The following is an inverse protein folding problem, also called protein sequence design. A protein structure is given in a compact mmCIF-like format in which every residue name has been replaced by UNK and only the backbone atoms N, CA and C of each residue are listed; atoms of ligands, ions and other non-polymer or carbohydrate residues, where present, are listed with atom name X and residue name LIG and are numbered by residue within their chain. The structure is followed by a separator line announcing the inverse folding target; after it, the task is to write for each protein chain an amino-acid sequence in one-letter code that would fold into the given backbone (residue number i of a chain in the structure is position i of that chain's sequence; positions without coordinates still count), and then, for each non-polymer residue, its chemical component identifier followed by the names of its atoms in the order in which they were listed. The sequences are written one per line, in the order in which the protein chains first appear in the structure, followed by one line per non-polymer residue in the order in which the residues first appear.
data_IF_344282889289
#
_entry.id   IF_344282889289
#
_cell.length_a   1.000
_cell.length_b   1.000
_cell.length_c   1.000
_cell.angle_alpha   90.00
_cell.angle_beta   90.00
_cell.angle_gamma   90.00
#
_symmetry.space_group_name_H-M   'P 1'
#
loop_
_entity.id
_entity.type
_entity.pdbx_description
1 polymer ?
#
# COMPACT_ATOMS: atom_id res chain seq x y z
N UNK A 1 -5.31 -21.35 22.70
CA UNK A 1 -5.57 -21.29 21.36
C UNK A 1 -4.70 -21.11 20.28
N UNK A 2 -4.42 -21.59 18.99
CA UNK A 2 -2.98 -21.33 18.12
C UNK A 2 -2.89 -19.82 17.88
N UNK A 3 -2.04 -19.30 17.76
CA UNK A 3 -1.92 -18.09 17.57
C UNK A 3 -2.30 -17.54 16.54
N UNK A 4 -3.27 -16.57 15.69
CA UNK A 4 -3.68 -16.41 14.73
C UNK A 4 -2.33 -15.95 13.67
N UNK A 5 -2.23 -16.01 12.48
CA UNK A 5 -1.45 -15.33 11.42
C UNK A 5 -1.32 -13.65 11.76
N UNK A 6 -2.33 -12.72 11.73
CA UNK A 6 -2.06 -11.57 12.21
C UNK A 6 -1.68 -11.06 13.04
N UNK A 7 -2.01 -12.02 14.79
CA UNK A 7 -1.60 -11.79 15.99
C UNK A 7 0.13 -11.93 15.50
N UNK A 8 0.32 -13.17 14.76
CA UNK A 8 2.10 -13.10 14.69
C UNK A 8 2.74 -12.26 13.81
N UNK A 9 2.34 -11.44 12.70
CA UNK A 9 2.51 -10.42 11.99
C UNK A 9 2.40 -9.18 12.90
N UNK A 10 1.78 -9.07 13.64
CA UNK A 10 1.76 -7.87 14.56
C UNK A 10 3.03 -8.20 15.29
N UNK A 11 3.13 -9.25 16.27
CA UNK A 11 4.24 -9.58 16.57
C UNK A 11 5.73 -9.65 16.24
N UNK A 12 5.76 -9.60 15.18
CA UNK A 12 6.43 -9.74 14.01
C UNK A 12 7.27 -8.12 13.95
N UNK A 13 6.11 -7.17 13.69
CA UNK A 13 6.18 -5.80 13.94
C UNK A 13 6.90 -5.04 15.01
N UNK A 14 6.40 -5.33 15.99
CA UNK A 14 6.94 -5.35 17.42
C UNK A 14 8.43 -5.37 17.57
N UNK A 15 8.81 -6.30 17.36
CA UNK A 15 10.34 -7.25 17.47
C UNK A 15 10.90 -6.12 16.81
N UNK A 16 10.50 -5.92 15.17
CA UNK A 16 11.34 -4.79 14.31
C UNK A 16 11.30 -3.66 15.24
N UNK A 17 10.42 -2.98 15.49
CA UNK A 17 10.38 -2.00 16.39
C UNK A 17 11.11 -1.74 17.32
N UNK A 18 11.16 -3.11 18.31
CA UNK A 18 12.55 -3.52 19.25
C UNK A 18 13.76 -3.06 19.22
N UNK A 19 13.55 -3.97 18.15
CA UNK A 19 15.43 -3.96 17.57
C UNK A 19 15.22 -2.06 16.71
N UNK A 20 14.71 -1.72 16.01
CA UNK A 20 15.30 -0.67 14.91
C UNK A 20 14.34 0.72 15.40
N UNK A 21 13.75 0.55 16.69
CA UNK A 21 13.24 1.54 17.29
C UNK A 21 12.09 2.39 16.23
N UNK A 22 12.51 3.56 16.11
CA UNK A 22 11.79 4.56 15.47
C UNK A 22 12.63 4.91 13.85
N UNK A 23 13.54 3.86 13.44
CA UNK A 23 13.92 4.58 11.88
C UNK A 23 13.22 3.67 11.33
N UNK A 24 12.11 3.35 11.05
CA UNK A 24 11.27 2.46 10.09
C UNK A 24 9.81 3.35 9.68
N UNK A 25 9.28 3.22 8.45
CA UNK A 25 7.95 2.97 8.46
C UNK A 25 7.09 2.00 8.08
N UNK A 26 6.63 0.68 8.75
CA UNK A 26 6.06 -0.12 7.98
C UNK A 26 5.04 0.30 7.77
N UNK A 27 5.21 -0.52 6.13
CA UNK A 27 3.83 -0.49 4.67
C UNK A 27 3.36 -2.29 4.13
N UNK A 28 2.92 -2.41 3.08
CA UNK A 28 2.66 -3.18 2.97
C UNK A 28 1.56 -3.67 3.27
N UNK A 29 1.37 -5.06 3.45
CA UNK A 29 0.47 -5.61 4.25
C UNK A 29 0.18 -5.88 5.46
N UNK A 30 1.53 -5.66 6.32
CA UNK A 30 1.64 -5.98 7.29
C UNK A 30 1.22 -4.42 8.19
N UNK A 31 1.28 -3.87 7.53
CA UNK A 31 0.82 -2.03 7.97
C UNK A 31 -0.72 -2.30 7.79
N UNK A 32 -1.54 -2.75 6.61
CA UNK A 32 -2.88 -2.87 6.91
C UNK A 32 -3.10 -3.68 7.98
N UNK A 33 -2.47 -5.27 8.43
CA UNK A 33 -2.93 -5.72 9.50
C UNK A 33 -3.24 -5.05 10.74
N UNK A 34 -1.80 -4.01 11.00
CA UNK A 34 -2.12 -3.03 12.10
C UNK A 34 -2.92 -2.36 12.10
N UNK A 35 -4.01 -2.05 10.73
CA UNK A 35 -5.05 -0.88 10.59
C UNK A 35 -6.64 -1.84 10.58
N UNK A 36 -6.75 -3.16 11.43
CA UNK A 36 -7.61 -4.07 11.36
C UNK A 36 -8.24 -4.91 10.17
N UNK A 37 -7.16 -4.71 8.78
CA UNK A 37 -7.03 -5.32 7.37
C UNK A 37 -7.60 -7.27 8.52
N UNK A 38 -8.05 -7.93 7.85
CA UNK A 38 -8.77 -9.42 8.06
C UNK A 38 -7.57 -9.90 7.09
N UNK A 39 -7.05 -9.26 6.57
CA UNK A 39 -6.18 -10.03 4.91
C UNK A 39 -5.23 -10.96 5.94
N UNK A 40 -4.17 -11.96 5.08
CA UNK A 40 -3.22 -12.44 5.47
C UNK A 40 -2.34 -12.23 4.71
N UNK A 41 -0.80 -12.10 4.95
CA UNK A 41 0.21 -11.65 4.63
C UNK A 41 1.22 -12.45 5.15
N UNK A 42 2.57 -13.13 4.38
CA UNK A 42 4.23 -13.41 4.91
C UNK A 42 5.34 -13.15 5.12
N UNK A 43 4.92 -11.37 5.12
CA UNK A 43 6.31 -10.61 4.82
C UNK A 43 5.80 -9.24 5.32
N UNK A 44 6.57 -8.76 6.26
CA UNK A 44 6.70 -7.17 6.68
C UNK A 44 7.53 -6.33 6.26
N UNK A 45 7.55 -5.57 5.48
CA UNK A 45 8.13 -4.83 4.72
C UNK A 45 8.23 -3.26 5.57
N UNK A 46 9.58 -2.98 5.52
CA UNK A 46 9.81 -1.79 6.66
C UNK A 46 10.77 -1.17 5.79
N UNK A 47 9.80 0.41 5.72
CA UNK A 47 10.59 1.58 4.81
C UNK A 47 11.57 2.29 5.64
N UNK A 48 12.91 2.35 5.26
CA UNK A 48 14.08 2.77 5.92
C UNK A 48 14.44 4.58 5.47
N UNK A 49 15.10 5.28 5.76
CA UNK A 49 15.61 6.33 5.17
C UNK A 49 16.81 5.78 4.30
N UNK A 50 17.02 6.22 3.59
CA UNK A 50 18.49 5.62 1.87
C UNK A 50 19.80 6.47 2.60
N UNK A 51 19.93 7.12 3.72
CA UNK A 51 21.08 7.53 4.05
C UNK A 51 21.07 6.23 5.52
N UNK A 52 20.34 5.49 6.05
CA UNK A 52 20.47 4.76 6.77
C UNK A 52 21.59 3.62 5.98
N UNK A 53 22.55 3.06 7.29
CA UNK A 53 22.97 1.78 6.52
C UNK A 53 22.28 0.51 6.75
N UNK A 54 21.64 0.42 5.66
CA UNK A 54 20.53 -1.26 5.20
C UNK A 54 21.21 -2.38 5.81
N UNK A 55 22.49 -2.38 5.60
CA UNK A 55 23.34 -3.85 5.97
C UNK A 55 23.29 -3.51 7.74
N UNK A 56 23.69 -2.95 8.46
CA UNK A 56 23.46 -2.47 9.65
C UNK A 56 22.35 -2.69 10.17
N UNK A 57 21.53 -2.04 9.65
CA UNK A 57 20.02 -2.40 9.85
C UNK A 57 19.87 -3.93 10.20
N UNK A 58 20.18 -4.69 8.95
CA UNK A 58 20.13 -5.82 8.51
C UNK A 58 20.64 -7.01 9.52
N UNK A 59 21.96 -6.78 9.87
CA UNK A 59 22.79 -7.29 10.95
C UNK A 59 22.56 -7.66 12.18
N UNK A 60 21.67 -6.09 12.48
CA UNK A 60 20.63 -5.81 13.99
C UNK A 60 19.90 -6.64 14.04
N UNK A 61 19.14 -6.73 12.77
CA UNK A 61 17.73 -7.76 12.70
C UNK A 61 17.92 -9.43 12.86
N UNK A 62 19.17 -9.81 12.28
CA UNK A 62 19.83 -10.85 12.03
C UNK A 62 20.65 -11.61 13.53
N UNK A 63 21.19 -10.58 14.02
CA UNK A 63 21.75 -11.39 15.38
C UNK A 63 20.83 -11.34 16.00
N UNK A 64 19.46 -10.66 16.47
CA UNK A 64 18.56 -10.90 17.22
C UNK A 64 17.88 -12.18 17.62
N UNK A 65 17.92 -12.44 18.84
CA UNK A 65 16.86 -13.85 19.40
C UNK A 65 16.14 -14.15 18.55
N UNK A 66 15.19 -13.05 18.16
CA UNK A 66 13.77 -13.07 17.50
C UNK A 66 13.60 -13.70 16.00
N UNK A 67 15.11 -13.19 15.42
CA UNK A 67 14.84 -13.43 13.94
C UNK A 67 15.97 -14.85 13.40
N UNK A 68 15.52 -14.83 12.51
CA UNK A 68 16.89 -15.64 11.48
C UNK A 68 17.68 -14.98 10.27
N UNK A 69 18.78 -15.39 9.46
CA UNK A 69 19.01 -15.37 8.34
C UNK A 69 19.49 -16.85 7.83
N UNK A 70 18.45 -17.16 7.00
CA UNK A 70 18.30 -18.15 6.16
C UNK A 70 18.54 -17.96 4.74
N UNK A 71 19.86 -18.19 4.10
CA UNK A 71 20.01 -17.95 2.31
C UNK A 71 19.61 -16.43 2.30
N UNK A 72 20.53 -15.47 3.01
CA UNK A 72 20.37 -13.84 3.36
C UNK A 72 19.13 -13.70 3.29
N UNK A 73 18.03 -14.15 3.55
CA UNK A 73 16.73 -13.34 3.74
C UNK A 73 16.05 -13.61 5.16
N UNK A 74 15.92 -12.35 6.13
CA UNK A 74 15.54 -12.36 7.54
C UNK A 74 13.75 -13.04 7.32
N UNK A 75 13.98 -14.24 8.42
CA UNK A 75 12.93 -14.81 9.10
C UNK A 75 12.57 -14.38 10.03
N UNK A 76 11.15 -13.83 10.87
CA UNK A 76 10.87 -14.00 12.13
C UNK A 76 10.59 -14.99 12.86
N UNK A 77 11.12 -15.77 14.03
CA UNK A 77 11.03 -17.03 14.15
C UNK A 77 9.28 -16.72 15.65
N UNK A 78 8.96 -17.18 14.77
CA UNK A 78 7.83 -17.69 15.51
C UNK A 78 6.69 -18.80 15.30
N UNK A 79 6.30 -19.65 15.83
CA UNK A 79 6.00 -20.91 15.59
C UNK A 79 5.66 -21.61 14.34
N UNK A 80 6.58 -22.24 13.40
CA UNK A 80 5.91 -22.47 12.31
C UNK A 80 5.71 -21.59 11.12
N UNK A 81 5.80 -20.18 11.65
CA UNK A 81 5.27 -19.51 10.72
C UNK A 81 6.22 -18.66 9.81
N UNK A 82 6.43 -19.26 8.67
CA UNK A 82 7.50 -17.83 7.46
C UNK A 82 7.10 -16.90 7.39
N UNK A 83 7.55 -15.84 8.36
CA UNK A 83 7.33 -14.70 7.41
C UNK A 83 8.74 -13.95 7.53
N UNK A 84 8.84 -13.43 6.68
CA UNK A 84 9.73 -12.81 5.86
C UNK A 84 9.90 -11.23 6.52
N UNK A 85 10.80 -10.63 6.29
CA UNK A 85 11.26 -9.01 6.88
C UNK A 85 12.17 -8.75 5.60
N UNK A 86 11.33 -7.88 4.51
CA UNK A 86 11.94 -7.40 4.19
C UNK A 86 12.13 -5.51 4.22
N UNK A 87 13.54 -4.65 4.24
CA UNK A 87 13.91 -3.18 4.12
C UNK A 87 14.13 -3.04 3.07
N UNK A 88 13.45 -1.67 3.20
CA UNK A 88 13.37 -1.33 1.84
C UNK A 88 13.60 0.38 2.15
N UNK A 89 14.25 0.87 0.97
CA UNK A 89 14.43 2.41 0.56
C UNK A 89 13.87 3.23 0.23
N UNK A 90 12.65 2.36 -0.96
CA UNK A 90 12.44 3.01 -1.94
C UNK A 90 10.60 2.48 -1.74
N UNK A 91 9.68 2.72 -1.98
CA UNK A 91 8.11 1.82 -2.06
C UNK A 91 7.75 2.33 -3.11
N UNK A 92 6.81 1.58 -3.45
CA UNK A 92 6.30 1.75 -5.08
C UNK A 92 7.10 3.04 -5.94
N UNK A 93 8.22 2.57 -6.33
CA UNK A 93 9.28 3.27 -7.49
C UNK A 93 9.74 4.55 -7.11
N UNK A 94 8.76 5.25 -6.39
CA UNK A 94 9.11 6.47 -5.75
C UNK A 94 9.29 7.25 -4.92
N UNK A 95 8.68 6.56 -3.82
CA UNK A 95 8.50 7.37 -2.56
C UNK A 95 9.73 6.41 -1.42
N UNK A 96 10.36 7.06 -1.02
CA UNK A 96 11.43 7.59 0.39
C UNK A 96 10.65 7.43 1.33
N UNK A 97 11.36 7.22 2.31
CA UNK A 97 11.11 7.65 3.39
C UNK A 97 10.75 9.10 3.80
N UNK A 98 11.64 9.80 3.36
CA UNK A 98 12.03 11.28 3.43
C UNK A 98 10.65 12.07 2.78
N UNK A 99 9.83 11.47 1.81
CA UNK A 99 8.37 12.14 1.41
C UNK A 99 7.76 11.51 1.89
N UNK A 100 7.37 10.52 2.66
CA UNK A 100 6.29 9.75 3.71
C UNK A 100 6.53 10.60 4.77
N UNK A 101 7.64 10.88 5.52
CA UNK A 101 7.87 11.31 6.86
C UNK A 101 6.26 12.07 7.62
N UNK A 102 6.68 13.12 7.07
CA UNK A 102 5.52 14.13 7.45
C UNK A 102 3.70 13.52 7.46
N UNK A 103 3.46 12.16 6.70
CA UNK A 103 2.36 12.02 6.23
C UNK A 103 1.96 10.36 7.43
N UNK A 104 2.45 9.69 8.66
CA UNK A 104 2.86 8.75 9.13
C UNK A 104 1.46 9.37 10.13
N UNK A 105 0.85 7.99 10.78
CA UNK A 105 0.29 7.95 11.76
C UNK A 105 1.16 6.53 12.75
N UNK A 106 0.87 6.80 14.10
CA UNK A 106 1.35 6.14 15.45
C UNK A 106 0.33 5.66 16.27
N UNK A 107 0.62 3.51 15.57
CA UNK A 107 -0.25 2.96 15.92
C UNK A 107 0.90 2.09 16.93
N UNK A 108 0.43 1.77 18.09
CA UNK A 108 1.24 1.32 19.04
C UNK A 108 2.72 1.41 19.34
N UNK A 109 2.92 3.00 18.88
CA UNK A 109 4.64 3.00 19.04
C UNK A 109 4.88 2.65 17.33
N UNK A 110 4.28 2.14 16.48
CA UNK A 110 4.70 1.89 14.96
C UNK A 110 4.12 2.68 14.36
N UNK A 111 5.37 3.27 13.55
CA UNK A 111 5.07 4.49 11.96
C UNK A 111 4.04 3.77 11.04
N UNK A 112 3.18 3.91 10.65
CA UNK A 112 2.57 3.51 9.68
C UNK A 112 2.08 4.99 8.60
N UNK A 113 1.83 4.75 7.44
CA UNK A 113 1.69 6.05 6.26
C UNK A 113 -0.10 6.13 7.38
N UNK A 114 -0.42 7.60 7.09
CA UNK A 114 -1.82 8.15 6.55
C UNK A 114 -2.76 7.18 5.66
N UNK A 115 -3.99 6.81 6.06
CA UNK A 115 -4.86 6.38 5.23
C UNK A 115 -4.72 6.53 3.71
N UNK A 116 -4.95 7.97 3.42
CA UNK A 116 -5.10 8.38 2.16
C UNK A 116 -3.74 8.36 0.97
N UNK A 117 -2.74 8.21 1.98
CA UNK A 117 -1.04 7.86 1.36
C UNK A 117 -1.21 6.35 1.33
N UNK A 118 -1.67 5.47 2.34
CA UNK A 118 -1.98 3.73 2.12
C UNK A 118 -2.73 3.40 1.00
N UNK A 119 -3.96 4.31 0.45
CA UNK A 119 -4.73 3.74 -0.26
C UNK A 119 -3.97 4.07 -1.26
N UNK A 120 -3.49 5.65 -1.60
CA UNK A 120 -3.33 5.96 -3.32
C UNK A 120 -1.71 5.05 -3.33
N UNK A 121 -1.02 4.50 -2.47
CA UNK A 121 -0.30 3.14 -2.79
C UNK A 121 -0.60 2.28 -3.26
N UNK A 122 -2.09 1.87 -2.61
CA UNK A 122 -2.31 0.39 -3.24
C UNK A 122 -3.19 0.33 -4.62
N UNK A 123 -3.28 1.78 -4.86
CA UNK A 123 -3.89 1.84 -6.16
C UNK A 123 -2.83 2.05 -7.14
N UNK A 124 -1.43 2.79 -6.76
CA UNK A 124 -0.07 2.28 -7.50
C UNK A 124 0.49 1.31 -7.67
N UNK A 125 0.13 0.34 -6.79
CA UNK A 125 0.71 -0.98 -6.65
C UNK A 125 0.30 -1.91 -7.31
N UNK A 126 -1.67 -1.49 -7.37
CA UNK A 126 -2.38 -2.51 -8.71
C UNK A 126 -2.45 -1.91 -9.74
N UNK A 127 -1.88 -1.30 -10.54
CA UNK A 127 -1.19 -0.80 -11.86
C UNK A 127 0.42 -0.98 -12.39
N UNK A 128 1.17 -1.01 -11.43
CA UNK A 128 2.51 -1.22 -11.52
C UNK A 128 2.39 -2.89 -11.35
N UNK A 129 1.18 -4.07 -11.20
CA UNK A 129 1.74 -5.38 -10.96
C UNK A 129 1.07 -5.50 -12.06
N UNK A 130 0.40 -5.05 -13.20
CA UNK A 130 0.34 -5.78 -14.96
C UNK A 130 1.44 -7.36 -15.53
N UNK A 131 3.00 -6.53 -14.90
CA UNK A 131 3.42 -7.74 -16.10
C UNK A 131 4.81 -8.74 -14.90
N UNK A 132 3.75 -8.39 -13.79
CA UNK A 132 4.61 -9.46 -12.79
C UNK A 132 4.26 -10.79 -13.17
N UNK A 133 5.22 -12.21 -13.12
CA UNK A 133 4.70 -13.39 -12.89
C UNK A 133 3.51 -13.42 -12.28
N UNK A 134 3.08 -13.03 -10.90
CA UNK A 134 2.55 -13.24 -9.51
C UNK A 134 1.59 -11.98 -9.54
N UNK A 135 1.36 -11.16 -10.60
CA UNK A 135 0.52 -9.72 -10.72
C UNK A 135 -0.39 -10.10 -10.68
N UNK A 136 -1.31 -11.14 -11.18
CA UNK A 136 -2.91 -11.49 -10.85
C UNK A 136 -3.20 -11.43 -9.57
N UNK A 137 -2.89 -12.55 -8.52
CA UNK A 137 -3.01 -12.79 -7.19
C UNK A 137 -2.75 -11.07 -6.12
N UNK A 138 -1.62 -10.56 -6.57
CA UNK A 138 -1.14 -9.25 -6.20
C UNK A 138 -1.81 -8.30 -6.31
N UNK A 139 -2.70 -8.07 -7.64
CA UNK A 139 -3.88 -6.97 -8.03
C UNK A 139 -4.46 -7.06 -7.60
N UNK A 140 -5.17 -8.66 -7.19
CA UNK A 140 -6.68 -8.91 -6.50
C UNK A 140 -6.36 -8.38 -4.82
N UNK A 141 -5.24 -8.34 -4.25
CA UNK A 141 -5.30 -8.16 -2.91
C UNK A 141 -4.76 -6.81 -2.60
N UNK A 142 -4.64 -6.13 -4.14
CA UNK A 142 -4.30 -4.45 -3.78
C UNK A 142 -5.82 -3.95 -3.92
N UNK A 143 -6.13 -4.98 -4.70
CA UNK A 143 -7.99 -4.57 -4.67
C UNK A 143 -8.97 -4.41 -3.55
N UNK A 144 -8.85 -5.63 -2.62
CA UNK A 144 -9.27 -5.56 -1.56
C UNK A 144 -8.73 -4.59 -0.22
N UNK A 145 -7.19 -4.75 -0.78
CA UNK A 145 -6.88 -3.47 0.61
C UNK A 145 -7.63 -2.16 0.15
N UNK A 146 -7.84 -1.36 -1.17
CA UNK A 146 -8.47 -0.23 -1.82
C UNK A 146 -9.67 -0.48 -1.40
N UNK A 147 -10.64 -1.07 -0.69
CA UNK A 147 -11.97 -1.17 -0.93
C UNK A 147 -11.91 -1.40 0.29
N UNK A 148 -11.07 -2.00 1.51
CA UNK A 148 -11.22 -2.04 2.96
C UNK A 148 -10.40 -0.76 3.17
N UNK A 149 -9.75 0.49 2.68
CA UNK A 149 -9.53 1.28 3.12
C UNK A 149 -10.89 2.46 2.77
N UNK A 150 -10.93 2.51 1.44
CA UNK A 150 -12.58 3.02 1.03
C UNK A 150 -13.11 3.42 2.42
N UNK A 151 -13.80 2.31 2.67
CA UNK A 151 -14.25 1.71 3.62
C UNK A 151 -14.30 2.90 4.85
N UNK A 152 -12.87 2.73 5.35
CA UNK A 152 -12.18 2.76 6.83
C UNK A 152 -12.55 4.35 6.74
N UNK A 153 -12.12 4.59 5.63
CA UNK A 153 -11.43 6.40 5.08
C UNK A 153 -13.18 6.76 5.48
N UNK A 154 -14.27 6.32 5.14
CA UNK A 154 -15.63 6.39 5.08
C UNK A 154 -16.22 6.80 6.47
N UNK A 155 -15.61 5.61 7.58
CA UNK A 155 -16.10 5.11 8.57
C UNK A 155 -15.59 6.43 9.66
N UNK A 156 -14.35 7.00 9.32
CA UNK A 156 -13.90 7.64 10.28
C UNK A 156 -13.65 9.12 9.72
N UNK A 157 -14.45 9.59 8.95
CA UNK A 157 -14.89 10.89 7.85
C UNK A 157 -13.25 10.87 7.54
N UNK A 158 -12.52 10.54 7.58
CA UNK A 158 -11.16 11.18 6.60
C UNK A 158 -11.40 11.19 5.07
N UNK A 159 -10.44 12.17 5.07
CA UNK A 159 -10.75 12.28 3.10
C UNK A 159 -9.31 12.47 2.67
N UNK A 160 -9.31 11.87 1.18
CA UNK A 160 -8.28 12.61 0.09
C UNK A 160 -7.32 13.79 0.45
N UNK A 161 -6.41 14.12 1.15
CA UNK A 161 -5.54 15.30 1.11
C UNK A 161 -5.22 15.87 -0.32
N UNK A 162 -5.04 17.20 -0.35
CA UNK A 162 -4.40 17.82 -1.60
C UNK A 162 -3.10 17.51 -1.69
N UNK A 163 -2.47 17.42 -0.52
CA UNK A 163 -1.07 17.38 -0.58
C UNK A 163 -0.56 15.63 -0.77
N UNK A 164 -1.87 14.57 -0.38
CA UNK A 164 -1.69 13.26 -1.30
C UNK A 164 -2.02 13.16 -2.70
N UNK A 165 -2.70 14.30 -3.21
CA UNK A 165 -3.50 14.27 -4.46
C UNK A 165 -1.91 15.03 -5.27
N UNK A 166 -1.62 15.85 -4.61
CA UNK A 166 -0.41 16.30 -4.96
C UNK A 166 0.97 15.06 -5.57
N UNK A 167 0.96 14.73 -4.63
CA UNK A 167 1.74 13.43 -5.00
C UNK A 167 1.08 12.49 -6.04
N UNK A 168 0.31 12.29 -5.58
CA UNK A 168 -0.21 11.01 -6.21
C UNK A 168 -1.58 11.65 -7.36
N UNK A 169 -0.66 11.09 -8.14
CA UNK A 169 -1.92 11.25 -9.58
C UNK A 169 -1.96 10.15 -10.39
N UNK A 170 -3.40 9.76 -10.98
CA UNK A 170 -3.46 8.55 -11.91
C UNK A 170 -3.81 8.92 -13.27
N UNK A 171 -3.64 8.45 -14.18
CA UNK A 171 -4.85 8.36 -15.77
C UNK A 171 -5.74 8.40 -16.00
N UNK A 172 -6.20 8.70 -16.61
CA UNK A 172 -7.67 8.03 -16.56
C UNK A 172 -7.98 6.71 -17.16
N UNK A 173 -7.33 6.50 -17.80
CA UNK A 173 -7.41 5.11 -17.99
C UNK A 173 -7.30 4.21 -16.72
N UNK A 174 -5.58 4.12 -16.49
CA UNK A 174 -5.53 3.99 -15.01
C UNK A 174 -6.80 3.82 -13.97
N UNK A 175 -7.49 5.45 -13.84
CA UNK A 175 -8.96 5.00 -12.79
C UNK A 175 -10.11 4.36 -13.34
N UNK A 176 -10.25 4.42 -14.89
CA UNK A 176 -11.38 3.13 -15.43
C UNK A 176 -10.76 2.04 -14.85
N UNK A 177 -9.67 1.67 -15.27
CA UNK A 177 -9.71 0.22 -14.68
C UNK A 177 -10.01 -0.15 -13.28
N UNK A 178 -9.64 0.54 -12.33
CA UNK A 178 -9.58 0.57 -10.67
C UNK A 178 -11.36 0.68 -10.93
N UNK A 179 -12.06 1.58 -11.45
CA UNK A 179 -13.61 1.32 -11.37
C UNK A 179 -14.06 0.00 -12.17
N UNK A 180 -13.63 -0.56 -12.89
CA UNK A 180 -13.91 -1.61 -13.11
C UNK A 180 -14.00 -2.95 -11.96
N UNK A 181 -13.09 -2.61 -10.99
CA UNK A 181 -12.47 -3.86 -9.88
C UNK A 181 -13.32 -3.39 -8.92
N UNK A 182 -14.23 -2.31 -8.94
CA UNK A 182 -14.98 -1.85 -7.44
C UNK A 182 -16.70 -2.11 -8.29
N UNK A 183 -16.97 -2.09 -6.99
CA UNK A 183 -18.46 -2.72 -7.14
C UNK A 183 -18.95 -0.80 -6.90
N UNK A 184 -20.66 -0.80 -7.28
CA UNK A 184 -21.19 0.78 -7.65
C UNK A 184 -21.11 1.55 -6.06
N UNK A 185 -21.35 0.49 -4.86
CA UNK A 185 -21.14 0.96 -3.70
C UNK A 185 -19.63 1.64 -3.40
N UNK A 186 -18.94 0.49 -3.58
CA UNK A 186 -17.36 1.00 -2.88
C UNK A 186 -16.43 2.01 -4.35
N UNK A 187 -17.28 2.23 -5.12
CA UNK A 187 -17.00 3.79 -5.97
C UNK A 187 -17.53 4.65 -5.12
N UNK A 188 -18.42 4.55 -4.44
CA UNK A 188 -19.35 5.90 -3.95
C UNK A 188 -18.69 6.58 -3.07
N UNK A 189 -18.12 5.19 -2.01
CA UNK A 189 -17.10 5.33 -1.00
C UNK A 189 -15.77 5.92 -1.61
N UNK A 190 -15.15 5.47 -2.24
CA UNK A 190 -14.02 6.25 -2.94
C UNK A 190 -14.13 7.57 -3.33
N UNK A 191 -15.26 7.83 -3.96
CA UNK A 191 -15.90 9.27 -4.47
C UNK A 191 -16.27 10.08 -3.05
N UNK A 192 -16.77 10.01 -2.24
CA UNK A 192 -17.31 10.00 -1.01
C UNK A 192 -15.85 10.56 -0.03
N UNK A 193 -14.83 10.06 -0.25
CA UNK A 193 -13.52 10.30 0.33
C UNK A 193 -12.39 10.77 -0.55
N UNK A 194 -13.24 11.93 -1.32
CA UNK A 194 -12.41 12.80 -2.58
C UNK A 194 -11.40 11.77 -3.58
N UNK A 195 -11.52 10.91 -3.73
CA UNK A 195 -11.13 9.84 -5.02
C UNK A 195 -10.66 11.07 -6.11
N UNK A 196 -11.67 11.70 -6.51
CA UNK A 196 -11.31 12.52 -8.11
C UNK A 196 -10.52 13.28 -7.99
N UNK A 197 -9.66 13.58 -6.58
CA UNK A 197 -8.04 14.73 -6.48
C UNK A 197 -7.23 13.92 -7.08
N UNK A 198 -7.03 12.32 -7.14
CA UNK A 198 -6.34 11.88 -7.57
C UNK A 198 -6.29 11.71 -9.32
N UNK A 199 -7.78 12.29 -10.04
CA UNK A 199 -7.58 11.69 -11.27
C UNK A 199 -6.74 12.66 -11.62
N UNK A 200 -5.36 12.14 -12.85
CA UNK A 200 -5.04 13.18 -13.53
C UNK A 200 -5.41 14.17 -14.48
N UNK A 201 -5.53 15.41 -14.86
CA UNK A 201 -6.23 15.93 -15.95
C UNK A 201 -5.95 15.39 -17.44
N UNK A 202 -6.96 15.54 -18.05
CA UNK A 202 -7.44 14.68 -19.43
C UNK A 202 -5.73 15.03 -20.77
N UNK A 203 -5.67 16.67 -20.22
CA UNK A 203 -4.34 16.95 -21.12
C UNK A 203 -3.17 16.46 -20.73
N UNK A 204 -3.02 16.35 -19.53
CA UNK A 204 -1.78 15.47 -18.77
C UNK A 204 -1.58 14.30 -19.11
N UNK A 205 -2.36 13.69 -19.23
CA UNK A 205 -2.48 12.33 -19.91
C UNK A 205 -0.99 11.84 -20.68
N UNK A 206 -0.49 10.44 -20.97
CA UNK A 206 0.03 10.70 -21.89
C UNK A 206 -1.00 9.65 -23.12
N UNK A 207 0.16 9.87 -24.44
CA UNK A 207 -0.98 9.44 -25.40
C UNK A 207 -1.15 7.88 -25.78
N UNK A 208 -0.61 6.98 -25.22
CA UNK A 208 -1.05 5.63 -24.40
C UNK A 208 -2.37 5.67 -23.80
N UNK A 209 -2.18 6.29 -22.63
CA UNK A 209 -3.32 6.28 -21.62
C UNK A 209 -4.43 6.97 -22.41
N UNK A 210 -4.28 8.13 -23.57
CA UNK A 210 -5.66 9.01 -23.60
C UNK A 210 -6.11 7.67 -24.98
N UNK A 211 -5.09 6.73 -25.62
CA UNK A 211 -5.76 5.97 -26.50
C UNK A 211 -6.53 4.97 -26.00
N UNK A 212 -6.02 4.57 -24.74
CA UNK A 212 -6.85 2.99 -24.12
C UNK A 212 -8.09 3.43 -23.75
N UNK A 213 -8.07 4.68 -22.85
CA UNK A 213 -9.34 5.75 -22.45
C UNK A 213 -10.12 5.81 -23.62
N UNK A 214 -9.98 6.37 -24.30
CA UNK A 214 -10.88 6.49 -25.97
C UNK A 214 -11.34 5.22 -26.34
N UNK A 215 -10.86 3.80 -26.06
CA UNK A 215 -11.64 2.72 -26.26
C UNK A 215 -12.61 2.52 -25.70
N UNK A 216 -13.01 3.30 -24.33
CA UNK A 216 -14.43 2.91 -23.71
C UNK A 216 -15.08 4.26 -23.58
N UNK A 217 -14.86 5.74 -23.25
CA UNK A 217 -14.96 6.69 -22.81
C UNK A 217 -14.70 7.70 -23.91
N UNK A 218 -15.64 8.98 -24.07
CA UNK A 218 -14.97 10.31 -25.12
C UNK A 218 -14.26 10.99 -23.91
N UNK A 219 -13.02 11.38 -24.95
CA UNK A 219 -12.33 12.21 -23.97
C UNK A 219 -13.16 13.63 -23.01
N UNK A 220 -11.88 13.36 -22.23
CA UNK A 220 -12.53 14.27 -21.30
C UNK A 220 -13.41 14.14 -20.32
N UNK A 221 -14.10 12.98 -20.10
CA UNK A 221 -15.23 11.70 -19.54
C UNK A 221 -14.40 11.78 -18.09
N UNK A 222 -15.53 11.71 -17.14
CA UNK A 222 -14.99 11.51 -16.04
C UNK A 222 -15.09 9.58 -15.38
N UNK A 223 -13.67 9.02 -15.61
CA UNK A 223 -13.53 7.49 -15.12
C UNK A 223 -14.34 7.43 -14.48
N UNK A 224 -14.98 7.69 -13.34
CA UNK A 224 -15.32 7.50 -12.38
C UNK A 224 -16.84 7.66 -12.57
N UNK A 225 -17.47 8.03 -13.77
CA UNK A 225 -19.02 7.85 -14.25
C UNK A 225 -19.45 7.51 -15.31
N UNK A 226 -18.47 7.16 -16.30
CA UNK A 226 -18.10 6.09 -17.04
C UNK A 226 -19.25 4.95 -16.86
N UNK A 227 -20.00 4.88 -17.82
CA UNK A 227 -20.87 3.62 -18.06
C UNK A 227 -19.83 2.34 -18.33
N UNK A 228 -20.26 1.53 -17.85
CA UNK A 228 -19.26 0.25 -18.44
C UNK A 228 -20.53 -0.66 -19.27
N UNK A 229 -20.22 -0.86 -20.41
CA UNK A 229 -20.89 -2.00 -20.35
C UNK A 229 -20.94 -3.36 -19.49
N UNK A 230 -22.11 -3.84 -19.32
CA UNK A 230 -22.20 -5.67 -18.56
C UNK A 230 -21.32 -6.76 -19.55
#
# INVERSE_FOLDING_TARGET
MPISRNEVIQQCAEEVKRCLGGQFVLVGGAAMILLGSTRTTNDVDVLVSANEDVSALYWSLAEDSAFSNVGGVLYFRAADANITIDILTTAVETLSFENVQPHLLNIRGIRILKLDYTLAMKIKCFYLRQDDENGREKRSTDIQDVKFLCKMMVEHGEIISDECAEMFQFGCYHMLELRQELSPGEIQDFINIGGRKLILPWDKNTLDQQEYFCCFAEPESDPLAVKLNE
#
